data_IF_205306018588
#
_entry.id   IF_205306018588
#
_cell.length_a   1.000
_cell.length_b   1.000
_cell.length_c   1.000
_cell.angle_alpha   90.00
_cell.angle_beta   90.00
_cell.angle_gamma   90.00
#
_symmetry.space_group_name_H-M   'P 1'
#
loop_
_entity.id
_entity.type
_entity.pdbx_description
1 polymer ?
#
# COMPACT_ATOMS: atom_id res chain seq x y z
N UNK A 1 -3.34 5.33 5.51
CA UNK A 1 -3.45 4.80 4.24
C UNK A 1 -3.73 5.51 2.97
N UNK A 2 -3.66 6.53 3.12
CA UNK A 2 -2.94 6.99 2.13
C UNK A 2 -2.00 7.11 1.59
N UNK A 3 -1.09 7.29 2.13
CA UNK A 3 0.29 7.38 2.47
C UNK A 3 0.66 5.92 1.89
N UNK A 4 0.49 5.34 2.92
CA UNK A 4 0.95 3.25 2.33
C UNK A 4 0.33 3.06 0.56
N UNK A 5 -0.62 3.54 0.32
CA UNK A 5 -1.26 3.20 -1.11
C UNK A 5 -0.35 4.40 -2.44
N UNK A 6 -0.12 5.37 -1.58
CA UNK A 6 0.85 5.98 -2.82
C UNK A 6 2.54 5.77 -2.52
N UNK A 7 3.03 5.16 -1.70
CA UNK A 7 4.15 4.04 -1.28
C UNK A 7 4.25 2.57 -2.44
N UNK A 8 2.96 2.24 -1.80
CA UNK A 8 2.98 1.35 -2.75
C UNK A 8 2.59 1.12 -4.41
N UNK A 9 2.12 2.34 -4.97
CA UNK A 9 1.57 3.00 -6.00
C UNK A 9 3.50 3.57 -6.75
N UNK A 10 4.04 3.77 -6.00
CA UNK A 10 5.36 3.98 -6.55
C UNK A 10 6.73 3.12 -6.55
N UNK A 11 5.93 1.88 -6.29
CA UNK A 11 6.97 0.78 -6.42
C UNK A 11 7.95 0.47 -5.20
N UNK A 12 7.22 1.11 -3.96
CA UNK A 12 8.41 0.70 -2.95
C UNK A 12 8.47 -0.59 -2.83
N UNK A 13 9.15 -1.30 -1.72
CA UNK A 13 8.98 -2.47 -1.29
C UNK A 13 7.94 -2.53 0.46
N UNK A 14 7.84 -3.87 0.82
CA UNK A 14 7.56 -3.51 2.49
C UNK A 14 8.57 -2.74 3.00
N UNK A 15 10.09 -3.20 2.83
CA UNK A 15 11.30 -2.88 3.73
C UNK A 15 11.30 -1.14 3.51
N UNK A 16 11.67 -0.67 2.02
CA UNK A 16 11.54 0.65 2.00
C UNK A 16 10.15 1.51 2.50
N UNK A 17 9.33 1.02 2.53
CA UNK A 17 7.64 1.49 3.16
C UNK A 17 7.87 1.58 4.97
N UNK A 18 8.79 0.67 5.36
CA UNK A 18 9.26 0.81 7.02
C UNK A 18 9.93 1.90 7.12
N UNK A 19 10.77 2.15 6.14
CA UNK A 19 12.01 2.84 6.35
C UNK A 19 11.23 4.28 6.11
N UNK A 20 10.69 4.65 5.49
CA UNK A 20 10.06 5.88 5.45
C UNK A 20 8.77 6.19 6.22
N UNK A 21 8.16 5.24 6.62
CA UNK A 21 6.54 5.48 7.58
C UNK A 21 6.82 5.52 8.86
N UNK A 22 8.30 4.66 9.59
CA UNK A 22 8.33 3.98 10.85
C UNK A 22 7.77 3.38 11.60
N UNK A 23 7.37 2.28 10.63
CA UNK A 23 6.39 1.20 10.81
C UNK A 23 6.68 0.21 11.25
N UNK A 24 6.61 -0.76 11.62
CA UNK A 24 7.03 -2.28 10.95
C UNK A 24 6.97 -2.33 10.42
N UNK A 25 7.42 -3.56 9.78
CA UNK A 25 6.74 -4.95 8.19
C UNK A 25 5.92 -4.99 8.07
N UNK A 26 5.22 -5.57 9.62
CA UNK A 26 4.00 -6.45 9.92
C UNK A 26 3.04 -5.69 9.86
N UNK A 27 2.99 -4.56 10.36
CA UNK A 27 2.28 -3.22 10.40
C UNK A 27 2.13 -3.14 8.93
N UNK A 28 3.19 -2.88 7.61
CA UNK A 28 2.79 -2.22 6.91
C UNK A 28 2.04 -3.66 6.22
N UNK A 29 2.51 -4.49 6.09
CA UNK A 29 1.20 -5.76 5.65
C UNK A 29 -0.01 -5.70 6.21
N UNK A 30 0.10 -5.54 7.16
CA UNK A 30 -1.46 -5.55 7.71
C UNK A 30 -2.40 -3.97 7.00
N UNK A 31 -1.82 -3.28 7.21
CA UNK A 31 -2.47 -2.24 6.53
C UNK A 31 -3.07 -2.26 5.03
N UNK A 32 -1.83 -2.90 4.40
CA UNK A 32 -2.19 -3.16 3.07
C UNK A 32 -3.43 -4.02 3.13
N UNK A 33 -3.19 -5.25 3.44
CA UNK A 33 -3.93 -6.23 3.61
C UNK A 33 -5.32 -5.73 3.90
N UNK A 34 -5.57 -4.80 4.70
CA UNK A 34 -6.83 -4.30 5.25
C UNK A 34 -7.67 -3.41 4.00
N UNK A 35 -6.21 -2.21 3.35
CA UNK A 35 -6.90 -1.56 2.43
C UNK A 35 -7.51 -2.21 1.01
N UNK A 36 -6.67 -3.56 1.04
CA UNK A 36 -6.96 -4.54 -0.14
C UNK A 36 -8.58 -5.51 0.36
N UNK A 37 -8.80 -5.43 1.52
CA UNK A 37 -10.03 -5.89 1.90
C UNK A 37 -11.36 -5.02 1.51
N UNK A 38 -11.01 -3.70 2.00
CA UNK A 38 -11.91 -2.58 2.08
C UNK A 38 -12.53 -2.22 0.90
N UNK A 39 -11.33 -1.86 -0.46
CA UNK A 39 -11.60 -2.31 -1.43
C UNK A 39 -11.90 -3.16 -2.48
N UNK A 40 -12.11 -4.13 -1.76
CA UNK A 40 -12.54 -5.48 -2.68
C UNK A 40 -11.22 -5.87 -3.42
N UNK A 41 -10.01 -5.65 -3.58
CA UNK A 41 -8.83 -5.91 -4.58
C UNK A 41 -8.01 -7.31 -3.55
N UNK A 42 -7.19 -8.17 -5.51
CA UNK A 42 -7.34 -9.11 -5.13
C UNK A 42 -5.49 -9.27 -4.54
N UNK A 43 -4.79 -7.86 -4.79
CA UNK A 43 -3.27 -8.07 -4.95
C UNK A 43 -2.89 -6.17 -4.77
N UNK A 44 -1.36 -6.49 -4.42
CA UNK A 44 -1.19 -5.32 -5.06
C UNK A 44 -0.85 -4.51 -5.41
N UNK A 45 -0.09 -5.18 -6.47
CA UNK A 45 -0.50 -4.79 -8.34
C UNK A 45 -2.19 -4.13 -8.64
N UNK A 46 -2.91 -4.75 -8.05
CA UNK A 46 -4.25 -3.99 -8.35
C UNK A 46 -4.51 -2.56 -7.33
N UNK A 47 -3.77 -2.87 -6.43
CA UNK A 47 -3.93 -1.72 -5.28
C UNK A 47 -3.08 -0.65 -6.21
N UNK A 48 -1.83 -0.46 -6.89
CA UNK A 48 -1.24 0.62 -6.95
C UNK A 48 -2.09 1.01 -8.24
N UNK A 49 -2.77 0.23 -8.98
CA UNK A 49 -3.30 0.44 -10.24
C UNK A 49 -4.61 1.29 -10.14
N UNK A 50 -5.49 0.80 -8.58
CA UNK A 50 -6.14 1.92 -8.24
C UNK A 50 -5.91 2.75 -7.50
N UNK A 51 -4.69 3.19 -6.93
CA UNK A 51 -4.38 4.45 -6.76
C UNK A 51 -4.55 5.42 -7.75
N UNK A 52 -3.07 5.01 -8.79
CA UNK A 52 -2.92 5.92 -9.73
C UNK A 52 -3.69 6.30 -11.27
N UNK A 53 -4.99 5.33 -10.65
CA UNK A 53 -6.04 5.79 -11.44
C UNK A 53 -7.37 7.01 -10.24
N UNK A 54 -7.68 6.76 -9.45
CA UNK A 54 -8.48 8.07 -8.38
C UNK A 54 -7.66 8.70 -7.55
N UNK A 55 -6.81 8.40 -7.82
CA UNK A 55 -5.90 9.82 -6.82
C UNK A 55 -4.36 10.18 -6.95
N UNK A 56 -4.57 10.50 -8.43
CA UNK A 56 -3.56 11.11 -8.76
C UNK A 56 -4.43 12.58 -9.53
#
# INVERSE_FOLDING_TARGET
ERDVMKLVADGKSNKEIVGEMFLSEGTIRNYISGILDKLNLRDRTQLAVFYLRNCT
#
